data_IF_421080440156
#
_entry.id   IF_421080440156
#
_cell.length_a   1.000
_cell.length_b   1.000
_cell.length_c   1.000
_cell.angle_alpha   90.00
_cell.angle_beta   90.00
_cell.angle_gamma   90.00
#
_symmetry.space_group_name_H-M   'P 1'
#
loop_
_entity.id
_entity.type
_entity.pdbx_description
1 polymer ?
#
# COMPACT_ATOMS: atom_id res chain seq x y z
N UNK A 1 22.49 15.62 -13.70
CA UNK A 1 21.61 14.78 -14.17
C UNK A 1 20.73 14.30 -13.20
N UNK A 2 19.82 14.66 -12.48
CA UNK A 2 18.58 14.00 -11.88
C UNK A 2 18.34 12.81 -12.59
N UNK A 3 18.87 11.72 -11.82
CA UNK A 3 18.72 10.16 -11.53
C UNK A 3 16.95 10.06 -11.66
N UNK A 4 16.64 9.39 -12.30
CA UNK A 4 15.63 9.02 -12.78
C UNK A 4 15.01 7.59 -11.78
N UNK A 5 14.34 7.38 -10.77
CA UNK A 5 14.36 6.22 -10.34
C UNK A 5 13.58 5.46 -10.86
N UNK A 6 13.75 3.92 -10.71
CA UNK A 6 12.92 3.19 -11.09
C UNK A 6 12.56 1.81 -10.39
N UNK A 7 11.47 1.57 -9.95
CA UNK A 7 10.78 0.17 -8.91
C UNK A 7 10.42 -1.14 -9.88
N UNK A 8 11.21 -1.67 -9.41
CA UNK A 8 11.17 -3.33 -9.86
C UNK A 8 10.28 -3.89 -9.10
N UNK A 9 8.86 -4.59 -9.09
CA UNK A 9 8.30 -5.25 -8.19
C UNK A 9 9.13 -6.64 -8.24
N UNK A 10 9.38 -6.91 -6.63
CA UNK A 10 9.91 -8.38 -6.59
C UNK A 10 8.59 -9.59 -6.35
N UNK A 11 9.14 -10.19 -5.97
CA UNK A 11 8.33 -11.53 -5.52
C UNK A 11 6.97 -11.18 -4.71
N UNK A 12 5.76 -11.87 -5.18
CA UNK A 12 4.61 -11.76 -4.26
C UNK A 12 4.75 -12.96 -3.62
N UNK A 13 4.40 -13.08 -1.67
CA UNK A 13 4.78 -13.94 -1.48
C UNK A 13 3.44 -13.91 -0.92
N UNK A 14 2.17 -15.07 -0.85
CA UNK A 14 1.21 -15.32 -0.12
C UNK A 14 1.28 -15.61 1.28
N UNK A 15 1.00 -14.75 2.36
CA UNK A 15 0.87 -14.82 3.82
C UNK A 15 -0.34 -15.86 4.22
N UNK A 16 -0.25 -17.07 4.84
CA UNK A 16 -1.69 -17.51 5.25
C UNK A 16 -1.95 -18.47 6.75
N UNK A 17 -2.93 -18.30 7.01
CA UNK A 17 -3.18 -18.95 8.56
C UNK A 17 -3.38 -20.24 8.43
N UNK A 18 -2.94 -20.99 9.59
CA UNK A 18 -3.29 -22.56 9.64
C UNK A 18 -4.57 -22.31 10.52
N UNK A 19 -5.73 -22.81 9.89
CA UNK A 19 -6.99 -22.67 10.78
C UNK A 19 -7.33 -23.87 11.79
N UNK A 20 -6.38 -25.22 11.32
CA UNK A 20 -6.65 -26.29 12.32
C UNK A 20 -5.56 -25.85 13.54
N UNK A 21 -4.68 -24.99 13.65
CA UNK A 21 -4.22 -24.80 14.79
C UNK A 21 -4.76 -23.35 16.06
N UNK A 22 -4.94 -24.25 16.71
CA UNK A 22 -6.07 -23.36 18.00
C UNK A 22 -5.21 -23.02 18.99
N UNK A 23 -3.97 -23.40 19.19
CA UNK A 23 -2.96 -23.08 20.38
C UNK A 23 -2.21 -21.97 20.06
N UNK A 24 -2.01 -21.28 18.84
CA UNK A 24 -1.53 -20.22 18.68
C UNK A 24 -2.54 -19.09 17.57
N UNK A 25 -2.98 -18.16 18.26
CA UNK A 25 -4.11 -17.24 17.71
C UNK A 25 -3.52 -16.70 16.34
N UNK A 26 -4.48 -16.35 15.54
CA UNK A 26 -4.40 -16.25 13.88
C UNK A 26 -3.40 -15.50 13.75
N UNK A 27 -3.28 -13.86 14.42
CA UNK A 27 -2.64 -12.73 14.02
C UNK A 27 -1.34 -13.39 14.78
N UNK A 28 -0.98 -14.17 15.46
CA UNK A 28 0.90 -14.55 16.18
C UNK A 28 0.84 -15.11 14.69
N UNK A 29 0.21 -16.39 13.91
CA UNK A 29 0.95 -17.75 12.77
C UNK A 29 0.88 -16.42 11.99
N UNK A 30 0.33 -15.24 11.55
CA UNK A 30 0.66 -14.52 10.10
C UNK A 30 1.88 -13.45 10.61
N UNK A 31 2.11 -12.79 11.63
CA UNK A 31 3.06 -12.39 11.64
C UNK A 31 4.54 -13.05 11.88
N UNK A 32 4.38 -13.88 12.70
CA UNK A 32 5.39 -15.11 12.63
C UNK A 32 6.05 -15.02 11.09
N UNK A 33 5.03 -15.54 10.09
CA UNK A 33 5.08 -15.68 8.63
C UNK A 33 6.16 -14.98 8.08
N UNK A 34 5.29 -13.01 8.46
CA UNK A 34 6.01 -11.95 7.73
C UNK A 34 7.50 -11.86 8.29
N UNK A 35 7.35 -12.08 9.48
CA UNK A 35 8.83 -11.66 10.18
C UNK A 35 10.10 -12.70 10.00
N UNK A 36 9.79 -13.84 9.64
CA UNK A 36 10.70 -14.81 8.73
C UNK A 36 10.86 -14.98 7.68
N UNK A 37 10.02 -14.34 6.65
CA UNK A 37 10.25 -13.60 5.45
C UNK A 37 10.83 -12.42 5.28
N UNK A 38 10.37 -11.70 5.85
CA UNK A 38 11.85 -10.30 6.55
C UNK A 38 12.95 -10.82 6.69
N UNK A 39 13.65 -11.35 7.51
CA UNK A 39 14.44 -11.97 8.04
C UNK A 39 15.18 -12.59 6.91
N UNK A 40 14.39 -13.68 6.28
CA UNK A 40 14.88 -14.01 5.13
C UNK A 40 15.09 -13.57 4.00
N UNK A 41 15.22 -12.55 4.11
CA UNK A 41 15.11 -11.22 2.72
C UNK A 41 16.30 -10.71 3.27
N UNK A 42 16.17 -9.99 4.71
CA UNK A 42 17.09 -9.05 4.63
C UNK A 42 16.68 -7.71 4.94
N UNK A 43 15.24 -7.91 5.23
CA UNK A 43 14.50 -6.38 5.18
C UNK A 43 14.13 -6.05 6.82
N UNK A 44 14.21 -4.95 7.15
CA UNK A 44 14.04 -4.57 8.37
C UNK A 44 13.38 -3.60 8.55
N UNK A 45 12.50 -3.69 9.91
CA UNK A 45 11.47 -3.65 10.37
C UNK A 45 11.09 -1.98 9.39
N UNK A 46 11.91 -1.19 9.14
CA UNK A 46 11.64 0.33 9.15
C UNK A 46 11.35 -0.06 7.13
N UNK A 47 11.86 -0.83 7.22
CA UNK A 47 11.57 -1.09 5.38
C UNK A 47 10.23 -2.08 5.12
N UNK A 48 9.45 -2.57 6.31
CA UNK A 48 7.92 -3.30 6.30
C UNK A 48 7.02 -2.31 5.92
N UNK A 49 5.99 -2.00 5.56
CA UNK A 49 4.70 -1.32 5.61
C UNK A 49 3.82 -1.65 5.66
N UNK A 50 2.95 -1.47 6.58
CA UNK A 50 1.44 -2.61 6.49
C UNK A 50 0.22 -1.55 6.76
N UNK A 51 -0.81 -1.83 6.11
CA UNK A 51 -2.03 -1.12 5.94
C UNK A 51 -3.03 -1.48 7.74
N UNK A 52 -2.39 -0.88 8.10
CA UNK A 52 -3.73 -0.31 9.95
C UNK A 52 -5.01 -0.06 9.45
N UNK A 53 -5.80 -0.62 8.51
CA UNK A 53 -7.32 0.13 8.41
C UNK A 53 -7.80 -0.96 9.32
N UNK A 54 -8.88 -0.98 10.45
CA UNK A 54 -9.61 -2.05 10.88
C UNK A 54 -8.90 -3.42 11.21
N UNK A 55 -9.31 -4.59 10.33
CA UNK A 55 -8.23 -5.97 10.69
C UNK A 55 -6.88 -5.61 10.87
N UNK A 56 -6.37 -4.70 10.09
CA UNK A 56 -4.48 -4.30 10.06
C UNK A 56 -3.81 -3.70 11.11
N UNK A 57 -4.61 -3.28 12.11
CA UNK A 57 -4.31 -2.50 12.92
C UNK A 57 -3.59 -4.01 14.39
N UNK A 58 -4.46 -4.55 14.69
CA UNK A 58 -3.80 -6.00 15.66
C UNK A 58 -2.54 -6.22 15.18
N UNK A 59 -2.59 -6.72 13.35
CA UNK A 59 -1.00 -7.27 13.12
C UNK A 59 -0.02 -6.29 13.54
N UNK A 60 -0.44 -4.71 12.73
CA UNK A 60 0.80 -3.97 13.38
C UNK A 60 0.74 -3.87 14.95
N UNK A 61 -0.08 -3.89 16.09
CA UNK A 61 0.66 -3.99 17.10
C UNK A 61 1.35 -5.30 17.91
N UNK A 62 1.19 -6.38 17.32
CA UNK A 62 2.13 -7.47 17.30
C UNK A 62 3.37 -7.69 16.60
N UNK A 63 3.31 -6.80 15.37
CA UNK A 63 4.72 -7.02 14.80
C UNK A 63 5.45 -6.10 15.62
N UNK A 64 5.02 -5.11 16.05
CA UNK A 64 5.88 -4.07 17.08
C UNK A 64 6.46 -4.64 18.29
N UNK A 65 5.72 -5.43 18.83
CA UNK A 65 5.58 -5.84 19.92
C UNK A 65 7.05 -7.01 19.58
N UNK A 66 6.65 -8.01 19.01
CA UNK A 66 7.47 -9.44 18.72
C UNK A 66 8.55 -8.86 18.11
N UNK A 67 9.02 -7.64 17.21
CA UNK A 67 10.03 -7.33 16.05
C UNK A 67 10.56 -6.33 16.28
N UNK A 68 9.98 -5.19 15.67
CA UNK A 68 9.60 -3.91 15.13
C UNK A 68 8.90 -2.92 15.43
N UNK A 69 8.79 -1.90 16.37
CA UNK A 69 8.40 -0.63 16.40
C UNK A 69 8.83 0.35 14.98
N UNK A 70 9.38 0.13 14.57
CA UNK A 70 9.84 1.01 13.07
C UNK A 70 9.23 0.70 11.90
N UNK A 71 7.82 -0.10 11.66
CA UNK A 71 7.42 -0.44 11.23
C UNK A 71 6.93 0.85 10.70
N UNK A 72 6.12 0.84 9.04
CA UNK A 72 5.46 2.26 8.34
C UNK A 72 4.14 1.35 8.77
N UNK A 73 3.08 2.12 9.68
CA UNK A 73 1.65 1.72 9.73
C UNK A 73 0.94 2.78 8.62
N UNK A 74 0.32 2.09 7.79
CA UNK A 74 -0.27 3.43 6.83
C UNK A 74 -1.95 2.94 7.21
N UNK A 75 -2.71 3.72 7.54
CA UNK A 75 -4.21 3.32 7.40
C UNK A 75 -4.76 4.43 5.87
N UNK A 76 -5.47 2.89 5.07
CA UNK A 76 -5.63 3.52 4.05
C UNK A 76 -6.87 3.95 3.69
N UNK A 77 -7.86 4.52 5.58
CA UNK A 77 -9.00 5.12 5.47
C UNK A 77 -8.42 6.53 5.72
N UNK A 78 -7.04 6.53 6.20
CA UNK A 78 -6.60 8.07 6.92
C UNK A 78 -6.83 9.40 5.69
N UNK A 79 -6.20 10.01 6.25
CA UNK A 79 -6.17 11.93 5.40
C UNK A 79 -5.05 11.32 4.68
N UNK A 80 -4.83 11.90 3.54
CA UNK A 80 -3.98 11.84 2.28
C UNK A 80 -2.60 13.02 2.72
N UNK A 81 -1.56 12.53 2.31
CA UNK A 81 -0.27 13.71 2.97
C UNK A 81 -0.63 14.98 2.83
N UNK A 82 0.16 15.78 3.29
CA UNK A 82 0.42 16.95 2.91
C UNK A 82 1.82 17.65 2.27
N UNK A 83 2.05 16.05 1.58
CA UNK A 83 3.42 16.19 0.76
C UNK A 83 2.50 16.81 -0.37
N UNK A 84 3.31 17.43 -1.24
CA UNK A 84 3.03 17.89 -2.89
C UNK A 84 2.74 16.74 -3.66
N UNK A 85 1.74 16.97 -4.60
CA UNK A 85 1.20 15.98 -5.80
C UNK A 85 2.36 15.51 -6.14
N UNK A 86 3.25 16.82 -7.03
CA UNK A 86 4.26 16.90 -7.36
C UNK A 86 5.62 18.10 -7.41
N UNK A 87 6.80 17.90 -7.91
CA UNK A 87 7.69 19.21 -8.05
C UNK A 87 7.33 20.36 -8.33
N UNK A 88 6.25 20.29 -9.60
CA UNK A 88 5.92 20.91 -10.09
C UNK A 88 4.38 21.48 -9.83
N UNK A 89 3.62 20.93 -8.60
CA UNK A 89 2.55 21.55 -8.32
C UNK A 89 2.53 22.06 -6.85
N UNK A 90 1.35 23.21 -7.01
CA UNK A 90 1.44 23.88 -5.87
C UNK A 90 0.61 23.14 -4.89
N UNK A 91 -0.58 22.34 -4.96
CA UNK A 91 -1.08 21.32 -4.33
C UNK A 91 -0.92 20.02 -3.75
N UNK A 92 -1.59 20.16 -2.80
CA UNK A 92 -0.95 18.88 -2.00
C UNK A 92 -1.93 17.30 -1.60
N UNK A 93 -1.38 16.40 -1.06
CA UNK A 93 -2.22 15.60 -1.13
C UNK A 93 -3.86 15.54 -0.59
N UNK A 94 -4.02 15.92 0.52
CA UNK A 94 -5.22 16.64 1.19
C UNK A 94 -6.02 17.57 0.64
N UNK A 95 -5.22 18.17 -0.30
CA UNK A 95 -6.22 19.19 -1.72
C UNK A 95 -6.93 18.21 -2.68
N UNK A 96 -6.14 17.17 -3.07
CA UNK A 96 -6.49 16.37 -4.54
C UNK A 96 -7.20 14.96 -4.17
N UNK A 97 -6.62 14.43 -3.07
CA UNK A 97 -7.31 13.16 -2.48
C UNK A 97 -8.13 13.38 -1.22
N UNK A 98 -8.98 12.44 -1.78
CA UNK A 98 -10.22 12.33 -0.06
C UNK A 98 -9.43 11.14 1.10
N UNK A 99 -8.88 10.28 0.27
CA UNK A 99 -7.96 9.87 1.80
C UNK A 99 -6.79 9.16 1.16
N UNK A 100 -6.06 8.55 2.18
CA UNK A 100 -4.52 8.25 1.72
C UNK A 100 -4.73 6.83 0.62
N UNK A 101 -5.41 5.73 0.57
CA UNK A 101 -5.41 5.06 -0.40
C UNK A 101 -5.81 5.91 -1.97
N UNK A 102 -6.31 6.47 -1.87
CA UNK A 102 -6.86 7.36 -3.21
C UNK A 102 -5.62 8.06 -3.56
N UNK A 103 -4.41 8.73 -2.96
CA UNK A 103 -3.22 9.08 -2.93
C UNK A 103 -2.22 8.09 -3.44
N UNK A 104 -1.92 7.09 -2.75
CA UNK A 104 -0.92 5.73 -3.22
C UNK A 104 -2.05 5.41 -4.36
N UNK A 105 -2.85 4.78 -4.28
CA UNK A 105 -3.14 4.45 -6.38
C UNK A 105 -3.30 5.58 -7.21
N UNK A 106 -3.20 6.53 -7.31
CA UNK A 106 -2.81 7.85 -7.93
C UNK A 106 -1.30 7.65 -8.07
N UNK A 107 -0.71 8.01 -7.34
CA UNK A 107 0.71 7.79 -7.32
C UNK A 107 1.72 6.73 -8.44
N UNK A 108 0.98 5.54 -7.84
CA UNK A 108 1.07 4.60 -8.69
C UNK A 108 0.58 4.52 -9.96
N UNK A 109 -0.44 5.02 -10.25
CA UNK A 109 -1.11 5.02 -11.65
C UNK A 109 0.09 6.14 -12.54
N UNK A 110 0.38 7.03 -11.63
CA UNK A 110 1.37 8.40 -12.37
C UNK A 110 2.88 7.02 -12.37
N UNK A 111 3.38 7.11 -11.71
CA UNK A 111 5.02 5.76 -11.99
C UNK A 111 4.70 4.84 -13.18
N UNK A 112 3.34 4.37 -13.06
CA UNK A 112 3.27 3.67 -14.28
C UNK A 112 2.98 4.40 -15.29
N UNK A 113 2.40 5.29 -15.51
CA UNK A 113 2.26 6.33 -16.95
C UNK A 113 3.86 6.88 -17.40
N UNK A 114 4.44 7.35 -16.10
CA UNK A 114 6.15 7.46 -16.52
C UNK A 114 6.91 6.43 -16.95
N UNK A 115 6.52 5.31 -16.46
CA UNK A 115 7.60 4.17 -16.90
C UNK A 115 8.78 4.53 -15.97
N UNK A 116 8.33 4.09 -14.11
CA UNK A 116 9.11 4.53 -13.40
C UNK A 116 8.92 3.12 -12.27
N UNK A 117 7.68 2.06 -12.50
CA UNK A 117 7.32 1.09 -12.19
C UNK A 117 7.21 -0.31 -13.19
N UNK A 118 8.20 -1.17 -12.57
CA UNK A 118 8.13 -2.39 -13.68
C UNK A 118 7.72 -3.70 -12.95
N UNK A 119 7.55 -4.92 -13.31
CA UNK A 119 7.57 -6.24 -13.36
C UNK A 119 5.77 -6.68 -12.39
N UNK A 120 5.05 -5.74 -13.44
CA UNK A 120 3.57 -5.72 -13.33
C UNK A 120 3.37 -6.84 -13.98
N UNK A 121 2.69 -7.88 -13.31
CA UNK A 121 2.16 -9.29 -14.39
C UNK A 121 0.93 -9.30 -14.37
N UNK A 122 0.16 -9.98 -14.74
CA UNK A 122 -1.25 -10.25 -15.71
C UNK A 122 -1.90 -9.37 -14.11
N UNK A 123 -2.35 -10.65 -13.34
CA UNK A 123 -3.16 -10.65 -11.98
C UNK A 123 -3.20 -9.02 -10.97
N UNK A 124 -1.97 -8.32 -10.93
CA UNK A 124 -1.34 -7.57 -10.65
C UNK A 124 -2.31 -6.35 -11.54
N UNK A 125 -1.96 -6.37 -13.19
CA UNK A 125 -2.44 -5.26 -13.81
C UNK A 125 -3.82 -5.95 -14.39
N UNK A 126 -4.48 -6.68 -13.77
CA UNK A 126 -6.10 -6.86 -13.86
C UNK A 126 -6.53 -6.24 -12.46
N UNK A 127 -5.90 -5.76 -11.38
CA UNK A 127 -6.71 -5.30 -10.33
C UNK A 127 -6.34 -3.74 -10.64
N UNK A 128 -5.02 -3.45 -10.95
CA UNK A 128 -4.80 -1.83 -11.22
C UNK A 128 -5.83 -1.32 -12.71
N UNK A 129 -6.22 -1.86 -13.25
CA UNK A 129 -7.25 -1.30 -14.04
C UNK A 129 -8.19 -1.53 -14.13
N UNK A 130 -8.89 -2.65 -13.01
CA UNK A 130 -10.38 -2.72 -12.77
C UNK A 130 -10.55 -2.30 -11.86
N UNK A 131 -9.73 -1.21 -11.20
CA UNK A 131 -10.55 -0.40 -10.10
C UNK A 131 -11.09 1.08 -10.50
N UNK A 132 -12.10 1.38 -10.08
CA UNK A 132 -12.55 2.69 -10.88
C UNK A 132 -12.03 3.70 -9.86
N UNK A 133 -12.31 4.87 -10.03
CA UNK A 133 -12.44 6.01 -9.25
C UNK A 133 -13.35 7.44 -9.81
N UNK A 134 -13.60 8.23 -8.96
CA UNK A 134 -14.22 9.39 -8.73
C UNK A 134 -14.09 10.50 -8.40
N UNK A 135 -14.52 11.56 -9.45
CA UNK A 135 -13.99 12.89 -8.66
C UNK A 135 -15.07 13.25 -7.54
N UNK A 136 -15.12 14.26 -6.24
CA UNK A 136 -16.29 14.19 -5.47
C UNK A 136 -15.75 15.80 -5.43
N UNK A 137 -17.01 16.39 -5.22
CA UNK A 137 -17.29 17.91 -5.10
C UNK A 137 -17.43 18.22 -3.31
N UNK A 138 -16.43 18.84 -2.59
CA UNK A 138 -16.63 19.40 -1.13
C UNK A 138 -15.95 20.31 -1.46
N UNK A 139 -16.08 21.82 -1.80
CA UNK A 139 -15.17 22.81 -2.05
C UNK A 139 -13.90 22.61 -2.72
N UNK A 140 -12.94 22.04 -2.97
CA UNK A 140 -12.37 21.83 -4.17
C UNK A 140 -12.64 20.17 -4.81
N UNK A 141 -12.28 19.98 -6.12
CA UNK A 141 -12.46 18.51 -6.73
C UNK A 141 -11.57 17.28 -6.00
N UNK A 142 -11.52 16.58 -5.51
CA UNK A 142 -10.78 15.62 -4.84
C UNK A 142 -11.60 13.91 -5.71
N UNK A 143 -10.22 12.95 -6.11
CA UNK A 143 -10.44 11.91 -6.42
C UNK A 143 -10.38 11.11 -5.29
N UNK A 144 -11.26 10.44 -5.40
CA UNK A 144 -11.49 9.28 -4.52
C UNK A 144 -11.46 7.64 -5.75
N UNK A 145 -10.88 7.22 -4.87
CA UNK A 145 -10.60 5.64 -5.69
C UNK A 145 -11.75 4.29 -4.86
N UNK A 146 -12.61 4.01 -5.79
CA UNK A 146 -13.53 3.05 -5.22
C UNK A 146 -13.14 2.09 -4.23
N UNK A 147 -14.04 1.94 -3.11
CA UNK A 147 -14.18 1.21 -1.99
C UNK A 147 -13.68 -0.34 -2.35
N UNK A 148 -13.21 -1.00 -1.20
CA UNK A 148 -12.74 -2.34 -1.48
C UNK A 148 -14.39 -2.82 -1.51
N UNK A 149 -15.59 -2.70 -0.54
CA UNK A 149 -16.07 -3.65 -1.10
C UNK A 149 -17.04 -3.58 -2.42
N UNK A 150 -16.89 -2.14 -2.80
CA UNK A 150 -17.60 -1.84 -4.21
C UNK A 150 -16.98 -2.64 -5.26
N UNK A 151 -15.68 -2.43 -5.22
CA UNK A 151 -14.87 -3.51 -5.86
C UNK A 151 -14.48 -5.07 -5.89
N UNK A 152 -14.69 -5.21 -4.78
CA UNK A 152 -15.16 -6.89 -4.70
C UNK A 152 -16.31 -7.65 -4.94
N UNK A 153 -17.31 -6.64 -5.13
CA UNK A 153 -18.60 -6.80 -5.46
C UNK A 153 -18.61 -7.19 -7.24
N UNK A 154 -17.98 -6.15 -7.57
CA UNK A 154 -17.66 -6.26 -8.93
C UNK A 154 -16.80 -7.33 -9.66
N UNK A 155 -15.69 -7.36 -8.93
CA UNK A 155 -14.20 -8.16 -9.47
C UNK A 155 -14.29 -9.64 -8.64
N UNK A 156 -15.32 -9.89 -7.51
CA UNK A 156 -15.00 -11.36 -7.02
C UNK A 156 -14.28 -11.39 -5.99
N UNK A 157 -13.29 -10.58 -6.12
CA UNK A 157 -12.08 -10.58 -5.47
C UNK A 157 -11.51 -9.21 -4.87
N UNK A 158 -10.73 -9.01 -3.59
CA UNK A 158 -10.16 -7.69 -3.33
C UNK A 158 -8.96 -7.05 -3.89
N UNK A 159 -8.95 -5.78 -4.09
CA UNK A 159 -7.42 -5.57 -4.99
C UNK A 159 -6.36 -5.65 -4.10
N UNK A 160 -6.10 -7.00 -3.14
CA UNK A 160 -5.36 -7.03 -2.36
C UNK A 160 -3.54 -6.75 -3.01
N UNK A 161 -3.10 -7.43 -4.02
CA UNK A 161 -2.06 -7.35 -4.99
C UNK A 161 -1.41 -6.32 -4.93
N UNK A 162 -2.43 -5.22 -5.60
CA UNK A 162 -2.62 -3.78 -6.08
C UNK A 162 -1.88 -2.98 -5.05
N UNK A 163 -3.02 -2.81 -3.59
CA UNK A 163 -2.75 -2.52 -2.45
C UNK A 163 -1.27 -2.28 -1.40
N UNK A 164 -1.28 -3.66 -1.76
CA UNK A 164 0.51 -3.97 -1.06
C UNK A 164 1.58 -3.77 -2.24
N UNK A 165 0.98 -3.43 -3.34
CA UNK A 165 2.22 -3.28 -4.32
C UNK A 165 2.51 -1.21 -4.09
N UNK A 166 1.11 -0.71 -4.25
CA UNK A 166 1.37 0.91 -4.05
C UNK A 166 1.65 1.18 -2.75
N UNK A 167 1.27 0.29 -1.64
CA UNK A 167 1.93 0.47 -0.20
C UNK A 167 3.46 0.48 -0.21
N UNK A 168 4.51 -0.72 -0.78
CA UNK A 168 5.45 -0.64 -1.46
C UNK A 168 5.96 0.52 -1.91
N UNK A 169 5.61 0.98 -2.83
CA UNK A 169 6.46 2.30 -3.54
C UNK A 169 6.24 3.54 -2.99
N UNK A 170 4.90 3.51 -2.31
CA UNK A 170 4.80 4.97 -1.07
C UNK A 170 6.10 5.06 0.06
N UNK A 171 6.36 3.32 0.85
CA UNK A 171 7.36 2.87 1.45
C UNK A 171 8.65 3.35 0.82
N UNK A 172 9.16 3.31 -0.41
CA UNK A 172 10.32 3.04 -0.84
C UNK A 172 10.58 4.79 -1.39
N UNK A 173 9.68 5.62 -1.97
CA UNK A 173 9.32 6.49 -2.00
C UNK A 173 10.23 7.97 -0.89
N UNK A 174 9.00 7.09 0.18
CA UNK A 174 9.54 7.72 1.71
C UNK A 174 11.08 7.36 1.90
N UNK A 175 11.39 6.55 1.77
CA UNK A 175 13.10 6.01 2.35
C UNK A 175 13.92 6.52 1.43
N UNK A 176 13.62 6.89 0.28
CA UNK A 176 14.31 7.60 -0.23
C UNK A 176 14.58 8.68 -0.91
N UNK A 177 13.20 9.81 -0.11
CA UNK A 177 12.97 11.00 -0.42
C UNK A 177 12.58 11.43 -1.47
N UNK A 178 12.25 10.76 -2.33
CA UNK A 178 11.30 10.98 -3.96
C UNK A 178 9.94 11.23 -3.39
N UNK A 179 9.73 12.23 -4.19
CA UNK A 179 8.71 13.26 -4.08
C UNK A 179 7.75 13.08 -5.57
#
# INVERSE_FOLDING_TARGET
TKGHFVFELGDLVEITDDATNKAVPRTFQIVRQIVDECKKRGIAGQDLAVDSTGAGAPFCDVLAGEWSDQILRVSFGGKASDKRVSENSKLVGTELYMNRVSELWWVGKELIRTKQFFGIDADLAQEITGRNYETVKGGTLRIRIESKPAFKARFGKSPDLADAAFLCLDLARQRHGLT
#
